data_IF_089882310319
#
_entry.id   IF_089882310319
#
_cell.length_a   1.000
_cell.length_b   1.000
_cell.length_c   1.000
_cell.angle_alpha   90.00
_cell.angle_beta   90.00
_cell.angle_gamma   90.00
#
_symmetry.space_group_name_H-M   'P 1'
#
loop_
_entity.id
_entity.type
_entity.pdbx_description
1 polymer ?
#
# COMPACT_ATOMS: atom_id res chain seq x y z
N UNK A 1 -29.48 26.03 54.44
CA UNK A 1 -29.73 25.65 53.04
C UNK A 1 -28.52 25.67 52.57
N UNK A 2 -27.98 24.74 51.76
CA UNK A 2 -26.79 23.97 51.05
C UNK A 2 -27.41 24.49 49.16
N UNK A 3 -26.73 25.86 48.70
CA UNK A 3 -26.80 26.12 47.52
C UNK A 3 -25.06 25.02 46.84
N UNK A 4 -25.22 24.10 46.03
CA UNK A 4 -23.80 23.35 45.84
C UNK A 4 -23.66 23.76 44.41
N UNK A 5 -22.00 24.74 44.76
CA UNK A 5 -21.66 25.87 42.84
C UNK A 5 -21.04 24.20 42.97
N UNK A 6 -22.10 23.79 41.65
CA UNK A 6 -21.57 22.66 40.62
C UNK A 6 -20.92 23.62 39.97
N UNK A 7 -19.73 24.02 39.98
CA UNK A 7 -18.63 24.32 38.82
C UNK A 7 -18.36 23.18 38.03
N UNK A 8 -19.06 22.83 36.66
CA UNK A 8 -18.67 21.62 35.74
C UNK A 8 -17.06 21.71 35.30
N UNK A 9 -16.54 20.98 35.87
CA UNK A 9 -15.40 21.34 35.58
C UNK A 9 -14.99 20.07 34.15
N UNK A 10 -14.82 20.51 33.15
CA UNK A 10 -14.65 19.23 31.52
C UNK A 10 -14.10 18.35 32.03
N UNK A 11 -14.40 17.34 31.82
CA UNK A 11 -13.90 15.71 32.15
C UNK A 11 -12.66 15.71 31.07
N UNK A 12 -11.82 15.34 31.19
CA UNK A 12 -10.06 15.33 30.84
C UNK A 12 -10.09 15.05 29.48
N UNK A 13 -11.46 14.03 29.37
CA UNK A 13 -11.83 13.57 27.52
C UNK A 13 -12.10 14.41 27.05
N UNK A 14 -13.34 15.53 27.52
CA UNK A 14 -13.88 16.76 27.27
C UNK A 14 -12.55 18.04 26.50
N UNK A 15 -11.77 17.93 27.60
CA UNK A 15 -10.67 19.03 27.47
C UNK A 15 -9.58 18.81 26.54
N UNK A 16 -9.20 16.66 26.33
CA UNK A 16 -8.22 16.27 25.01
C UNK A 16 -8.82 16.49 23.59
N UNK A 17 -10.56 16.43 23.83
CA UNK A 17 -11.15 16.84 22.41
C UNK A 17 -11.34 18.25 21.77
N UNK A 18 -11.25 19.01 22.76
CA UNK A 18 -11.12 20.66 22.33
C UNK A 18 -9.91 20.70 22.38
N UNK A 19 -8.81 20.52 23.06
CA UNK A 19 -7.50 20.82 22.59
C UNK A 19 -6.64 20.18 21.28
N UNK A 20 -7.66 18.81 20.64
CA UNK A 20 -7.51 18.12 19.73
C UNK A 20 -7.94 19.00 18.44
N UNK A 21 -9.25 19.38 18.74
CA UNK A 21 -9.73 20.37 17.72
C UNK A 21 -9.25 21.63 17.39
N UNK A 22 -8.49 22.63 18.53
CA UNK A 22 -8.05 23.59 18.67
C UNK A 22 -6.60 23.55 17.80
N UNK A 23 -6.02 22.39 17.74
CA UNK A 23 -4.77 21.82 17.22
C UNK A 23 -5.34 21.82 15.42
N UNK A 24 -6.54 21.16 15.26
CA UNK A 24 -6.58 20.83 14.04
C UNK A 24 -7.05 22.38 13.44
N UNK A 25 -7.79 23.35 14.10
CA UNK A 25 -7.67 24.37 13.41
C UNK A 25 -6.71 25.25 12.89
N UNK A 26 -6.13 25.52 14.47
CA UNK A 26 -4.50 26.22 13.83
C UNK A 26 -3.78 25.60 12.74
N UNK A 27 -3.63 24.26 12.43
CA UNK A 27 -3.48 23.56 11.37
C UNK A 27 -3.88 23.51 10.11
N UNK A 28 -4.71 23.93 10.05
CA UNK A 28 -5.94 23.97 9.09
C UNK A 28 -5.78 25.73 8.79
N UNK A 29 -5.96 26.77 9.52
CA UNK A 29 -5.29 28.40 9.31
C UNK A 29 -3.54 28.38 8.83
N UNK A 30 -2.83 28.04 9.11
CA UNK A 30 -1.45 28.03 8.71
C UNK A 30 -1.96 27.16 7.49
N UNK A 31 -1.83 26.05 6.80
CA UNK A 31 -2.40 25.59 5.79
C UNK A 31 -2.64 26.40 4.72
N UNK A 32 -3.61 27.21 5.21
CA UNK A 32 -4.57 27.64 4.32
C UNK A 32 -3.76 29.28 4.37
N UNK A 33 -2.94 29.90 4.93
CA UNK A 33 -1.71 30.71 4.62
C UNK A 33 -1.10 30.60 4.00
N UNK A 34 -0.23 29.57 3.65
CA UNK A 34 0.65 28.80 3.42
C UNK A 34 0.42 28.71 2.12
N UNK A 35 -0.72 28.21 1.83
CA UNK A 35 -1.60 28.28 0.13
C UNK A 35 -1.71 29.90 -0.66
N UNK A 36 -1.87 30.66 0.13
CA UNK A 36 -2.06 31.92 -0.07
C UNK A 36 -0.86 32.49 -0.37
N UNK A 37 0.14 32.24 0.15
CA UNK A 37 1.47 32.72 -0.20
C UNK A 37 2.16 32.22 -1.23
N UNK A 38 1.68 30.74 -1.29
CA UNK A 38 2.49 29.92 -2.51
C UNK A 38 1.69 30.70 -4.18
N UNK A 39 0.27 30.90 -3.48
CA UNK A 39 -0.60 31.72 -5.14
C UNK A 39 -0.11 32.86 -4.99
N UNK A 40 0.13 33.66 -4.50
CA UNK A 40 0.68 34.88 -4.52
C UNK A 40 1.95 35.31 -5.09
N UNK A 41 3.14 34.11 -4.67
CA UNK A 41 4.42 34.14 -4.91
C UNK A 41 4.55 33.31 -6.59
N UNK A 42 3.66 32.33 -6.96
CA UNK A 42 3.28 31.94 -8.45
C UNK A 42 2.65 33.32 -9.13
N UNK A 43 1.91 33.92 -8.76
CA UNK A 43 1.20 35.06 -9.52
C UNK A 43 1.98 36.48 -10.22
N UNK A 44 3.52 36.29 -9.30
CA UNK A 44 4.74 37.37 -8.41
C UNK A 44 5.27 36.74 -10.04
N UNK A 45 6.02 35.88 -10.03
CA UNK A 45 6.85 35.05 -10.53
C UNK A 45 6.45 35.33 -11.75
N UNK A 46 5.05 34.51 -12.39
CA UNK A 46 4.64 34.20 -13.87
C UNK A 46 4.42 36.00 -14.16
N UNK A 47 4.31 36.88 -13.25
CA UNK A 47 4.18 38.33 -13.83
C UNK A 47 5.62 38.96 -14.55
N UNK A 48 6.86 38.86 -13.62
CA UNK A 48 8.08 38.66 -13.85
C UNK A 48 8.34 38.26 -14.88
N UNK A 49 8.19 37.00 -15.43
CA UNK A 49 8.61 36.36 -16.27
C UNK A 49 7.95 36.83 -17.79
N UNK A 50 6.85 37.23 -17.37
CA UNK A 50 5.80 37.79 -18.71
C UNK A 50 6.85 39.15 -19.17
N UNK A 51 7.15 40.00 -17.54
CA UNK A 51 7.85 41.51 -18.48
C UNK A 51 8.90 41.36 -19.12
N UNK A 52 9.69 40.16 -18.34
CA UNK A 52 11.00 40.23 -19.03
C UNK A 52 10.69 39.47 -20.36
N UNK A 53 9.72 38.21 -20.86
CA UNK A 53 9.89 38.10 -21.99
C UNK A 53 9.44 39.13 -23.23
N UNK A 54 8.55 39.76 -22.40
CA UNK A 54 8.43 41.17 -23.37
C UNK A 54 9.27 42.32 -23.51
N UNK A 55 10.28 42.27 -22.52
CA UNK A 55 11.45 43.27 -22.92
C UNK A 55 12.36 42.86 -23.33
N UNK A 56 12.20 41.52 -23.33
CA UNK A 56 13.62 40.65 -24.44
C UNK A 56 13.01 41.24 -26.20
N UNK A 57 11.87 40.27 -26.05
CA UNK A 57 11.21 40.75 -27.55
C UNK A 57 11.26 42.25 -28.15
N UNK A 58 10.71 43.21 -27.18
CA UNK A 58 10.85 44.69 -27.60
C UNK A 58 12.61 44.97 -27.56
N UNK A 59 13.62 44.31 -27.22
CA UNK A 59 14.59 44.68 -27.58
C UNK A 59 15.64 43.74 -28.19
N UNK A 60 15.22 42.83 -28.34
CA UNK A 60 16.28 41.64 -29.58
C UNK A 60 15.65 40.89 -30.04
N UNK A 61 14.16 41.68 -30.28
CA UNK A 61 13.03 40.85 -31.85
C UNK A 61 12.96 39.30 -31.40
N UNK A 62 13.59 38.64 -29.74
CA UNK A 62 13.04 37.16 -29.43
C UNK A 62 11.55 37.14 -29.28
N UNK A 63 11.07 36.18 -30.03
CA UNK A 63 9.83 36.26 -29.26
C UNK A 63 9.42 34.94 -28.66
N UNK A 64 9.56 34.62 -27.20
CA UNK A 64 9.98 33.53 -26.35
C UNK A 64 8.74 33.82 -25.32
N UNK A 65 7.76 32.78 -24.91
CA UNK A 65 6.76 32.69 -24.23
C UNK A 65 7.24 31.79 -22.96
N UNK A 66 6.94 32.57 -21.89
CA UNK A 66 6.99 32.32 -20.59
C UNK A 66 6.34 30.58 -20.18
N UNK A 67 7.51 29.54 -19.99
CA UNK A 67 6.89 29.04 -19.65
C UNK A 67 5.71 28.68 -18.35
N UNK A 68 5.20 27.86 -17.63
CA UNK A 68 4.01 27.89 -16.14
C UNK A 68 5.22 27.40 -15.61
N UNK A 69 5.17 28.78 -14.29
CA UNK A 69 5.89 28.68 -13.55
C UNK A 69 5.19 27.50 -12.18
N UNK A 70 5.54 26.37 -11.68
CA UNK A 70 4.82 26.16 -10.77
C UNK A 70 5.86 26.08 -9.28
N UNK A 71 5.16 26.90 -8.27
CA UNK A 71 5.81 27.27 -7.29
C UNK A 71 4.86 26.20 -6.24
N UNK A 72 5.67 25.24 -5.29
CA UNK A 72 5.49 24.04 -4.36
C UNK A 72 6.24 24.34 -2.90
N UNK A 73 5.56 24.43 -1.93
CA UNK A 73 6.36 24.24 -0.91
C UNK A 73 7.37 23.35 -0.38
N UNK A 74 8.30 23.49 -0.10
CA UNK A 74 9.88 22.66 0.21
C UNK A 74 9.18 21.59 0.99
N UNK A 75 9.19 20.67 0.53
CA UNK A 75 9.13 19.31 1.41
C UNK A 75 10.34 19.15 2.66
N UNK A 76 9.70 19.31 4.04
CA UNK A 76 10.75 18.95 4.71
C UNK A 76 11.96 18.02 4.78
N UNK A 77 13.12 17.78 5.28
CA UNK A 77 13.78 16.11 5.28
C UNK A 77 13.09 15.01 5.30
N UNK A 78 12.11 15.36 6.47
CA UNK A 78 11.52 14.32 7.35
C UNK A 78 10.85 13.79 6.28
N UNK A 79 9.88 14.37 5.24
CA UNK A 79 8.95 13.69 4.61
C UNK A 79 9.59 13.09 3.79
N UNK A 80 11.13 13.08 2.75
CA UNK A 80 11.64 11.96 2.29
C UNK A 80 12.40 11.38 2.82
N UNK A 81 13.16 11.34 4.15
CA UNK A 81 12.93 9.85 4.94
C UNK A 81 12.09 9.23 5.42
N UNK A 82 10.54 9.44 5.27
CA UNK A 82 9.70 8.98 5.49
C UNK A 82 8.85 8.26 4.41
N UNK A 83 9.44 8.53 2.80
CA UNK A 83 9.14 7.95 1.55
C UNK A 83 10.43 6.60 1.69
N UNK A 84 11.74 7.16 1.87
CA UNK A 84 12.24 6.19 1.97
C UNK A 84 11.83 5.14 3.13
N UNK A 85 11.72 4.86 4.46
CA UNK A 85 11.53 4.40 5.18
C UNK A 85 10.06 3.49 5.06
N UNK A 86 8.67 4.15 4.01
CA UNK A 86 8.45 3.34 3.56
C UNK A 86 8.93 2.70 2.71
N UNK A 87 10.22 2.33 1.60
CA UNK A 87 10.41 1.44 0.92
C UNK A 87 11.12 0.72 1.60
N UNK A 88 11.54 0.94 2.94
CA UNK A 88 12.35 0.28 3.41
C UNK A 88 11.59 -1.02 4.44
N UNK A 89 10.28 -0.27 4.98
CA UNK A 89 9.32 -1.15 5.64
C UNK A 89 8.65 -2.23 4.29
N UNK A 90 8.53 -1.94 3.08
CA UNK A 90 8.20 -2.69 2.10
C UNK A 90 8.97 -3.81 1.77
N UNK A 91 10.47 -3.30 1.95
CA UNK A 91 11.40 -4.49 1.49
C UNK A 91 11.53 -5.58 3.25
N UNK A 92 11.21 -5.15 4.36
CA UNK A 92 11.76 -6.26 5.77
C UNK A 92 10.11 -6.78 5.51
N UNK A 93 9.04 -6.35 5.20
CA UNK A 93 7.62 -6.53 5.28
C UNK A 93 6.74 -6.78 4.12
N UNK A 94 7.00 -8.79 3.57
CA UNK A 94 6.25 -9.19 2.92
C UNK A 94 5.12 -9.13 2.53
N UNK A 95 4.35 -8.89 4.01
CA UNK A 95 2.96 -9.10 4.01
C UNK A 95 1.93 -7.74 3.92
N UNK A 96 3.40 -6.74 4.03
CA UNK A 96 2.33 -5.27 3.20
C UNK A 96 2.03 -5.42 2.09
N UNK A 97 2.90 -5.74 1.06
CA UNK A 97 2.78 -6.01 -0.44
C UNK A 97 1.44 -7.09 -1.02
N UNK A 98 1.34 -8.08 0.10
CA UNK A 98 0.09 -9.03 -0.87
C UNK A 98 -1.18 -8.36 -0.70
N UNK A 99 -1.19 -7.21 -0.06
CA UNK A 99 -2.91 -6.18 0.29
C UNK A 99 -3.01 -5.45 -0.66
N UNK A 100 -4.53 -4.99 -1.11
CA UNK A 100 -4.50 -3.91 -1.76
C UNK A 100 -3.70 -3.08 -1.89
N UNK A 101 -3.25 -2.06 -2.63
CA UNK A 101 -2.54 -0.54 -2.73
C UNK A 101 -2.89 0.40 -1.59
N UNK A 102 -4.56 0.54 -1.33
CA UNK A 102 -5.14 1.17 -0.57
C UNK A 102 -4.73 0.70 0.71
N UNK A 103 -4.88 -0.70 1.28
CA UNK A 103 -4.71 -1.30 2.49
C UNK A 103 -3.25 -1.27 2.85
N UNK A 104 -2.03 -0.95 1.39
CA UNK A 104 -1.10 -1.15 1.75
C UNK A 104 -0.58 0.54 2.64
N UNK A 105 -1.02 1.52 1.91
CA UNK A 105 -0.79 2.49 2.08
C UNK A 105 -1.03 3.09 3.38
N UNK A 106 -2.21 2.68 3.60
CA UNK A 106 -2.59 3.02 4.76
C UNK A 106 -2.39 2.29 6.45
N UNK A 107 -1.74 1.40 5.92
CA UNK A 107 -1.24 0.75 7.16
C UNK A 107 0.65 1.39 7.03
N UNK A 108 1.37 1.40 5.57
CA UNK A 108 2.86 1.95 5.56
C UNK A 108 2.98 3.50 6.01
N UNK A 109 1.89 4.47 5.32
CA UNK A 109 2.31 5.91 5.62
C UNK A 109 2.16 6.00 6.88
N UNK A 110 1.43 5.75 7.46
CA UNK A 110 1.65 6.26 9.29
C UNK A 110 2.96 5.55 9.53
N UNK A 111 2.94 4.71 9.37
CA UNK A 111 4.58 3.75 10.01
C UNK A 111 5.82 4.92 9.56
N UNK A 112 5.99 4.71 8.28
CA UNK A 112 6.93 5.32 7.86
C UNK A 112 7.11 6.69 8.09
N UNK A 113 5.66 7.18 8.02
CA UNK A 113 5.72 9.15 8.84
C UNK A 113 6.67 8.60 10.09
N UNK A 114 6.13 8.03 11.07
CA UNK A 114 6.42 7.90 12.55
C UNK A 114 8.10 7.41 12.34
N UNK A 115 8.31 6.56 12.01
CA UNK A 115 9.90 6.32 12.26
C UNK A 115 10.94 7.48 11.45
N UNK A 116 10.44 8.30 10.52
CA UNK A 116 10.99 9.31 10.17
C UNK A 116 11.26 10.41 10.60
N UNK A 117 9.95 10.57 11.37
CA UNK A 117 9.82 11.73 12.71
C UNK A 117 9.24 12.74 12.09
N UNK A 118 8.37 12.26 10.98
CA UNK A 118 7.50 13.31 10.16
C UNK A 118 5.93 13.41 10.93
N UNK A 119 5.74 14.46 11.18
CA UNK A 119 4.70 14.78 12.14
C UNK A 119 3.11 15.01 11.23
N UNK A 120 3.35 14.97 9.52
CA UNK A 120 2.18 15.21 9.00
C UNK A 120 1.87 14.31 8.05
N UNK A 121 0.67 13.88 7.50
CA UNK A 121 0.04 13.47 6.67
C UNK A 121 1.13 12.98 5.39
N UNK A 122 1.16 11.61 5.14
CA UNK A 122 2.29 11.89 3.85
C UNK A 122 0.74 11.27 2.65
N UNK A 123 0.46 12.63 1.45
CA UNK A 123 -0.73 11.98 0.96
C UNK A 123 -0.52 10.86 0.17
N UNK A 124 -1.51 10.28 -0.30
CA UNK A 124 -1.86 8.89 -0.78
C UNK A 124 -0.88 9.39 -2.35
N UNK A 125 -0.97 10.38 -2.90
CA UNK A 125 -0.23 10.85 -4.15
C UNK A 125 1.24 10.33 -4.33
N UNK A 126 1.78 10.45 -2.93
CA UNK A 126 3.61 9.86 -3.18
C UNK A 126 3.45 8.65 -3.07
N UNK A 127 2.33 7.48 -3.10
CA UNK A 127 2.97 6.48 -4.00
C UNK A 127 3.04 6.12 -5.51
N UNK A 128 2.82 7.20 -6.00
CA UNK A 128 3.12 7.87 -7.60
C UNK A 128 3.92 8.25 -8.21
N UNK A 129 4.33 9.62 -7.08
CA UNK A 129 5.04 10.45 -7.14
C UNK A 129 6.89 9.78 -7.72
N UNK A 130 7.39 10.74 -8.56
CA UNK A 130 8.63 10.30 -9.35
C UNK A 130 9.35 10.89 -7.79
N UNK A 131 10.24 10.07 -7.18
CA UNK A 131 11.52 10.58 -6.35
C UNK A 131 12.37 11.38 -6.79
N UNK A 132 13.24 12.20 -6.65
CA UNK A 132 14.11 13.13 -6.45
C UNK A 132 15.33 12.21 -6.43
N UNK A 133 16.18 12.66 -7.13
CA UNK A 133 17.54 11.88 -7.74
C UNK A 133 18.15 11.32 -6.33
N UNK A 134 18.35 12.16 -5.59
CA UNK A 134 19.28 11.86 -4.69
C UNK A 134 18.23 10.47 -3.48
N UNK A 135 16.55 10.89 -3.46
CA UNK A 135 16.04 9.79 -3.08
C UNK A 135 16.47 8.41 -3.51
N UNK A 136 15.85 8.90 -5.21
CA UNK A 136 16.02 7.54 -6.00
C UNK A 136 17.25 6.64 -5.76
N UNK A 137 18.77 7.35 -5.78
CA UNK A 137 19.88 6.70 -5.30
C UNK A 137 20.05 5.99 -4.19
N UNK A 138 19.06 6.36 -2.99
CA UNK A 138 19.21 5.68 -1.74
C UNK A 138 18.12 4.45 -2.00
N UNK A 139 17.19 4.68 -2.74
CA UNK A 139 16.13 3.59 -2.93
C UNK A 139 16.86 2.63 -3.35
N UNK A 140 17.35 3.12 -4.81
CA UNK A 140 18.08 1.95 -5.46
C UNK A 140 19.36 1.14 -4.46
N UNK A 141 20.14 1.84 -3.63
CA UNK A 141 20.93 0.97 -2.79
C UNK A 141 20.35 -0.01 -2.09
N UNK A 142 19.09 0.49 -1.59
CA UNK A 142 18.09 -0.07 -0.35
C UNK A 142 17.99 -1.74 -0.97
N UNK A 143 17.25 -1.51 -2.46
CA UNK A 143 17.35 -2.56 -3.59
C UNK A 143 17.93 -3.36 -4.15
N UNK A 144 19.53 -2.96 -4.05
CA UNK A 144 20.77 -3.52 -5.06
C UNK A 144 20.52 -4.80 -3.93
N UNK A 145 20.69 -4.98 -2.47
CA UNK A 145 20.61 -5.58 -1.99
C UNK A 145 19.74 -6.79 -2.38
N UNK A 146 18.62 -6.60 -3.18
CA UNK A 146 17.64 -7.67 -3.68
C UNK A 146 17.48 -7.95 -4.56
N UNK A 147 18.56 -7.41 -5.70
CA UNK A 147 18.79 -7.60 -7.10
C UNK A 147 18.08 -7.24 -7.83
N UNK A 148 17.33 -6.21 -7.73
CA UNK A 148 17.00 -5.36 -8.58
C UNK A 148 17.64 -4.46 -8.89
N UNK A 149 17.45 -4.44 -10.47
CA UNK A 149 18.72 -3.98 -11.42
C UNK A 149 17.90 -3.01 -12.19
N UNK A 150 16.50 -2.26 -12.37
CA UNK A 150 15.77 -1.71 -12.78
C UNK A 150 15.84 -0.43 -11.79
N UNK A 151 15.82 0.61 -12.70
CA UNK A 151 15.66 2.05 -11.83
C UNK A 151 14.14 2.51 -11.59
N UNK A 152 13.91 2.25 -10.13
CA UNK A 152 13.24 2.44 -9.06
C UNK A 152 12.51 4.40 -9.05
N UNK A 153 11.57 4.73 -9.60
CA UNK A 153 11.28 5.81 -10.06
C UNK A 153 10.22 6.35 -8.71
N UNK A 154 9.49 5.41 -8.48
CA UNK A 154 8.68 5.76 -7.10
C UNK A 154 8.11 4.28 -6.46
N UNK A 155 7.45 5.26 -5.28
CA UNK A 155 6.78 3.62 -4.20
C UNK A 155 6.13 2.70 -4.99
N UNK A 156 5.10 2.68 -6.43
CA UNK A 156 4.89 1.61 -6.78
C UNK A 156 5.78 0.95 -7.31
N UNK A 157 6.59 1.46 -7.97
CA UNK A 157 7.71 0.41 -8.61
C UNK A 157 8.39 -0.29 -7.77
N UNK A 158 8.96 0.41 -6.67
CA UNK A 158 9.24 -0.59 -5.63
C UNK A 158 8.56 -1.42 -5.32
N UNK A 159 7.38 -1.36 -4.59
CA UNK A 159 6.38 -2.31 -4.43
C UNK A 159 6.15 -3.52 -5.54
N UNK A 160 6.55 -3.37 -7.00
CA UNK A 160 6.57 -4.37 -8.24
C UNK A 160 7.58 -4.68 -8.34
N UNK A 161 8.75 -4.22 -7.88
CA UNK A 161 10.19 -4.94 -8.27
C UNK A 161 10.38 -6.06 -6.86
N UNK A 162 10.06 -5.18 -5.54
CA UNK A 162 10.04 -5.94 -4.86
C UNK A 162 9.57 -7.72 -4.51
N UNK A 163 7.88 -7.68 -5.95
CA UNK A 163 6.67 -8.45 -5.71
C UNK A 163 7.73 -9.34 -7.01
N UNK A 164 8.61 -8.57 -8.13
CA UNK A 164 8.71 -9.29 -9.03
C UNK A 164 10.01 -10.31 -8.67
N UNK A 165 11.21 -9.76 -7.83
CA UNK A 165 12.39 -10.17 -7.38
C UNK A 165 11.75 -11.42 -6.38
N UNK A 166 10.67 -11.56 -5.87
CA UNK A 166 10.04 -12.43 -5.30
C UNK A 166 9.07 -13.88 -5.81
N UNK A 167 8.82 -13.27 -7.29
CA UNK A 167 8.18 -14.41 -7.59
C UNK A 167 9.41 -14.74 -8.48
N UNK A 168 9.32 -16.61 -7.54
CA UNK A 168 11.03 -17.69 -8.20
C UNK A 168 10.90 -17.35 -9.57
N UNK A 169 12.24 -17.40 -10.07
CA UNK A 169 12.45 -18.00 -11.63
C UNK A 169 11.94 -19.56 -11.45
N UNK A 170 10.77 -19.46 -11.51
CA UNK A 170 9.70 -21.06 -11.72
C UNK A 170 8.66 -20.70 -12.40
N UNK A 171 8.38 -20.92 -13.78
CA UNK A 171 7.89 -21.29 -14.56
C UNK A 171 6.28 -20.99 -14.39
N UNK A 172 5.15 -20.03 -14.84
CA UNK A 172 3.58 -20.07 -14.25
C UNK A 172 3.41 -19.30 -13.58
N UNK A 173 2.44 -18.34 -13.63
CA UNK A 173 1.16 -18.80 -12.85
C UNK A 173 0.74 -19.50 -12.62
N UNK A 174 0.97 -19.89 -11.17
CA UNK A 174 0.84 -21.09 -10.02
C UNK A 174 -1.11 -21.35 -10.07
N UNK A 175 -1.10 -21.61 -11.50
CA UNK A 175 -3.18 -21.91 -11.37
C UNK A 175 -3.54 -22.76 -10.19
N UNK A 176 -4.12 -22.07 -9.26
CA UNK A 176 -4.87 -22.29 -7.99
C UNK A 176 -5.75 -23.21 -8.08
N UNK A 177 -6.94 -22.78 -9.38
CA UNK A 177 -7.50 -23.03 -9.64
C UNK A 177 -8.14 -22.30 -11.33
N UNK A 178 -9.38 -22.58 -12.39
CA UNK A 178 -9.44 -22.02 -13.54
C UNK A 178 -11.24 -21.43 -13.35
N UNK A 179 -11.05 -20.61 -14.69
CA UNK A 179 -12.60 -20.71 -14.83
C UNK A 179 -13.53 -21.54 -15.79
N UNK A 180 -14.17 -22.04 -14.90
CA UNK A 180 -15.33 -23.29 -15.59
C UNK A 180 -16.77 -22.82 -16.17
N UNK A 181 -17.01 -23.33 -17.00
CA UNK A 181 -18.63 -22.99 -17.44
C UNK A 181 -19.80 -22.81 -15.99
N UNK A 182 -19.27 -23.03 -14.72
CA UNK A 182 -19.99 -23.17 -13.97
C UNK A 182 -19.80 -22.00 -13.29
N UNK A 183 -18.87 -21.34 -13.26
CA UNK A 183 -17.86 -19.98 -12.68
C UNK A 183 -16.55 -20.62 -12.18
N UNK A 184 -16.25 -19.07 -11.46
CA UNK A 184 -14.55 -19.92 -11.06
C UNK A 184 -14.28 -21.04 -9.78
N UNK A 185 -13.62 -21.89 -9.79
CA UNK A 185 -12.83 -22.74 -9.20
C UNK A 185 -11.71 -22.43 -8.72
N UNK A 186 -11.25 -22.42 -7.16
CA UNK A 186 -10.06 -22.13 -7.05
C UNK A 186 -9.51 -23.02 -5.32
N UNK A 187 -8.60 -23.45 -4.87
CA UNK A 187 -8.17 -23.32 -3.91
C UNK A 187 -7.95 -22.52 -3.46
N UNK A 188 -7.81 -22.42 -2.21
CA UNK A 188 -7.08 -21.48 -0.91
C UNK A 188 -6.03 -21.83 -0.34
N UNK A 189 -5.82 -22.83 0.00
CA UNK A 189 -4.78 -23.69 0.55
C UNK A 189 -4.55 -23.96 1.48
N UNK A 190 -5.91 -23.61 2.89
CA UNK A 190 -5.59 -23.29 4.21
C UNK A 190 -7.32 -24.41 4.29
N UNK A 191 -7.29 -25.90 3.14
CA UNK A 191 -8.50 -26.74 3.89
C UNK A 191 -9.47 -26.31 3.14
N UNK A 192 -9.66 -24.57 2.43
CA UNK A 192 -11.36 -24.16 1.84
C UNK A 192 -11.03 -23.88 -0.21
N UNK A 193 -12.07 -24.19 -0.35
CA UNK A 193 -11.85 -23.56 -1.71
C UNK A 193 -13.09 -22.98 -2.09
N UNK A 194 -12.70 -21.64 -3.33
CA UNK A 194 -14.11 -21.25 -4.01
C UNK A 194 -14.50 -22.15 -5.03
N UNK A 195 -15.77 -22.42 -4.81
CA UNK A 195 -16.91 -23.40 -5.30
C UNK A 195 -17.64 -22.28 -6.03
N UNK A 196 -17.60 -22.20 -7.45
CA UNK A 196 -18.40 -21.18 -8.29
C UNK A 196 -18.82 -19.90 -7.70
N UNK A 197 -17.80 -18.98 -7.28
CA UNK A 197 -18.21 -17.93 -6.21
C UNK A 197 -18.52 -18.05 -4.45
N UNK A 198 -18.54 -19.38 -4.51
CA UNK A 198 -18.67 -19.73 -3.04
C UNK A 198 -17.50 -20.42 -1.79
N UNK A 199 -17.25 -19.33 -1.01
CA UNK A 199 -15.65 -20.18 -0.14
C UNK A 199 -16.82 -21.24 0.56
N UNK A 200 -16.10 -22.68 0.15
CA UNK A 200 -16.71 -23.98 1.15
C UNK A 200 -15.51 -24.56 1.54
N UNK A 201 -15.75 -25.19 2.68
CA UNK A 201 -14.63 -26.01 2.99
C UNK A 201 -14.36 -27.48 2.85
N UNK A 202 -13.43 -28.08 2.70
CA UNK A 202 -13.06 -29.52 2.25
C UNK A 202 -13.01 -30.56 3.11
N UNK A 203 -14.14 -31.30 3.14
CA UNK A 203 -14.01 -32.72 3.93
C UNK A 203 -13.61 -33.55 3.50
N UNK A 204 -12.30 -33.86 3.89
CA UNK A 204 -11.68 -35.08 3.72
C UNK A 204 -12.43 -36.54 4.35
N UNK A 205 -12.67 -37.61 3.68
CA UNK A 205 -13.49 -38.57 3.99
C UNK A 205 -13.10 -40.00 3.63
N UNK A 206 -12.60 -40.94 3.98
CA UNK A 206 -11.60 -42.31 3.93
C UNK A 206 -10.31 -42.42 3.43
N UNK A 207 -9.47 -43.56 4.15
CA UNK A 207 -8.56 -43.69 3.70
C UNK A 207 -7.53 -42.91 2.63
N UNK A 208 -7.72 -43.14 1.57
CA UNK A 208 -7.77 -42.15 0.38
C UNK A 208 -7.58 -40.75 0.57
N UNK A 209 -8.12 -39.94 1.26
CA UNK A 209 -8.43 -38.44 1.58
C UNK A 209 -9.38 -38.15 0.77
N UNK A 210 -10.51 -38.54 0.12
CA UNK A 210 -11.09 -38.22 -0.85
C UNK A 210 -11.84 -37.19 -0.28
N UNK A 211 -11.74 -35.83 -1.52
CA UNK A 211 -12.37 -34.79 -1.31
C UNK A 211 -13.54 -34.24 -1.59
N UNK A 212 -14.76 -33.85 -0.59
CA UNK A 212 -15.55 -33.40 -0.42
C UNK A 212 -15.98 -32.01 -0.14
N UNK A 213 -17.10 -31.10 -0.80
CA UNK A 213 -17.67 -30.16 0.09
C UNK A 213 -18.74 -30.32 0.20
N UNK A 214 -19.83 -29.31 0.82
CA UNK A 214 -20.92 -29.44 1.03
C UNK A 214 -21.45 -28.07 0.14
N UNK A 215 -22.33 -28.11 -1.12
CA UNK A 215 -22.94 -27.44 -1.96
C UNK A 215 -24.18 -27.45 -2.19
N UNK A 216 -25.27 -26.31 -1.57
CA UNK A 216 -26.86 -26.85 -1.77
C UNK A 216 -27.21 -27.66 -1.00
N UNK A 217 -26.79 -27.76 0.17
CA UNK A 217 -27.23 -29.33 1.25
C UNK A 217 -27.17 -30.15 1.31
N UNK A 218 -25.91 -30.56 -0.40
CA UNK A 218 -25.64 -31.93 -0.70
C UNK A 218 -24.06 -32.08 -0.58
N UNK A 219 -23.64 -33.22 -0.18
CA UNK A 219 -21.92 -33.39 -0.34
C UNK A 219 -21.90 -33.88 -1.49
N UNK A 220 -20.57 -32.85 -2.00
CA UNK A 220 -20.05 -32.76 -3.71
C UNK A 220 -18.71 -33.54 -3.74
N UNK A 221 -18.36 -34.48 -4.09
CA UNK A 221 -16.81 -34.91 -4.75
C UNK A 221 -16.42 -33.83 -5.92
N UNK A 222 -15.30 -33.38 -4.94
CA UNK A 222 -14.89 -32.47 -5.72
C UNK A 222 -14.04 -33.18 -6.80
N UNK A 223 -13.42 -33.86 -6.89
CA UNK A 223 -12.41 -34.45 -8.01
C UNK A 223 -13.77 -35.08 -9.05
N UNK A 224 -14.87 -35.82 -8.81
CA UNK A 224 -15.84 -36.22 -9.44
C UNK A 224 -16.66 -35.24 -10.24
N UNK A 225 -16.74 -33.99 -9.57
CA UNK A 225 -17.77 -32.79 -10.34
C UNK A 225 -16.17 -32.28 -11.31
N UNK A 226 -15.37 -32.18 -11.28
CA UNK A 226 -14.51 -31.29 -11.93
C UNK A 226 -13.89 -32.03 -12.88
N UNK A 227 -13.72 -33.33 -12.67
CA UNK A 227 -13.63 -34.59 -14.28
C UNK A 227 -14.69 -34.53 -15.05
N UNK A 228 -15.55 -34.44 -14.62
CA UNK A 228 -16.80 -34.23 -15.76
C UNK A 228 -16.88 -32.67 -16.49
N UNK A 229 -16.28 -32.02 -15.86
CA UNK A 229 -15.82 -30.31 -16.10
C UNK A 229 -14.43 -30.84 -17.22
N UNK A 230 -13.55 -31.76 -17.64
CA UNK A 230 -12.50 -31.53 -18.62
C UNK A 230 -11.16 -31.73 -17.62
N UNK A 231 -11.20 -31.12 -16.14
CA UNK A 231 -10.30 -31.12 -15.36
C UNK A 231 -9.87 -32.72 -14.99
N UNK A 232 -8.51 -33.09 -15.16
CA UNK A 232 -7.61 -33.78 -14.70
C UNK A 232 -7.33 -33.89 -13.08
N UNK A 233 -7.28 -35.22 -12.88
CA UNK A 233 -6.53 -35.22 -11.35
C UNK A 233 -5.66 -35.08 -11.05
N UNK A 234 -4.56 -35.04 -11.97
CA UNK A 234 -3.51 -34.40 -11.86
C UNK A 234 -2.98 -33.13 -11.93
N UNK A 235 -3.97 -32.29 -12.54
CA UNK A 235 -4.20 -30.94 -12.58
C UNK A 235 -4.73 -30.28 -11.42
N UNK A 236 -5.68 -31.11 -10.87
CA UNK A 236 -6.85 -30.83 -9.58
C UNK A 236 -5.43 -30.77 -8.30
N UNK A 237 -4.64 -32.06 -8.63
CA UNK A 237 -3.40 -31.88 -7.62
C UNK A 237 -2.19 -31.07 -7.30
N UNK A 238 -1.88 -30.46 -8.75
CA UNK A 238 -1.45 -29.74 -8.72
C UNK A 238 -1.63 -28.62 -8.61
N UNK A 239 -2.65 -27.61 -8.55
CA UNK A 239 -3.54 -26.67 -8.28
C UNK A 239 -3.89 -26.83 -6.61
N UNK A 240 -4.18 -27.87 -6.36
CA UNK A 240 -4.27 -27.77 -4.67
C UNK A 240 -2.35 -27.56 -4.19
N UNK A 241 -1.84 -28.24 -4.23
CA UNK A 241 -0.34 -28.57 -4.06
C UNK A 241 0.19 -26.90 -4.52
N UNK A 242 0.09 -26.49 -5.17
CA UNK A 242 0.02 -25.22 -5.36
C UNK A 242 -0.25 -24.03 -4.49
N UNK A 243 -1.75 -24.44 -4.01
CA UNK A 243 -2.79 -23.36 -3.45
C UNK A 243 -1.91 -23.80 -1.89
N UNK A 244 -1.66 -24.70 -1.37
CA UNK A 244 -0.66 -25.76 0.16
C UNK A 244 0.56 -24.29 0.21
N UNK A 245 1.28 -24.40 -0.86
CA UNK A 245 2.70 -23.65 -0.98
C UNK A 245 2.28 -21.94 -1.27
N UNK A 246 1.41 -21.66 -1.41
CA UNK A 246 0.39 -20.22 -1.62
C UNK A 246 0.15 -19.92 0.00
N UNK A 247 -0.38 -21.00 0.17
CA UNK A 247 -0.89 -20.59 1.53
C UNK A 247 0.10 -20.60 2.78
N UNK A 248 0.57 -21.54 2.68
CA UNK A 248 2.07 -21.70 3.67
C UNK A 248 2.84 -20.41 3.61
N UNK A 249 3.40 -19.92 2.57
CA UNK A 249 4.26 -18.56 2.28
C UNK A 249 3.58 -17.31 2.71
N UNK A 250 2.61 -17.50 2.73
CA UNK A 250 1.37 -16.39 2.98
C UNK A 250 1.59 -16.49 4.60
N UNK A 251 1.59 -17.61 5.22
CA UNK A 251 1.51 -17.98 6.84
C UNK A 251 2.74 -17.77 7.64
N UNK A 252 3.91 -18.16 7.02
CA UNK A 252 5.51 -17.82 7.10
C UNK A 252 5.63 -16.43 7.00
N UNK A 253 4.79 -15.64 6.33
CA UNK A 253 4.94 -14.28 6.03
C UNK A 253 4.28 -13.51 6.99
N UNK A 254 3.38 -13.85 7.75
CA UNK A 254 2.28 -13.56 8.34
C UNK A 254 2.95 -13.47 9.93
N UNK A 255 4.05 -14.79 10.29
CA UNK A 255 4.56 -15.24 10.99
C UNK A 255 5.42 -14.54 11.99
N UNK A 256 6.26 -14.20 10.50
CA UNK A 256 7.47 -13.52 10.24
C UNK A 256 7.13 -11.49 10.80
N UNK A 257 5.88 -11.44 10.08
CA UNK A 257 4.94 -10.29 10.69
C UNK A 257 5.31 -10.16 12.15
N UNK A 258 4.36 -11.40 12.97
CA UNK A 258 4.03 -11.03 13.62
C UNK A 258 5.34 -10.85 15.13
N UNK A 259 6.53 -11.94 14.54
CA UNK A 259 7.72 -11.53 15.20
C UNK A 259 8.42 -10.50 15.06
N UNK A 260 7.87 -9.86 13.79
CA UNK A 260 8.60 -8.96 14.23
C UNK A 260 8.01 -7.38 14.42
N UNK A 261 6.69 -7.71 14.74
CA UNK A 261 6.03 -7.10 15.50
C UNK A 261 6.30 -7.39 16.78
N UNK A 262 6.76 -8.23 17.20
CA UNK A 262 7.07 -9.16 18.95
C UNK A 262 8.14 -8.33 19.47
N UNK A 263 9.03 -8.20 18.61
CA UNK A 263 11.04 -8.25 18.57
C UNK A 263 10.88 -6.11 19.15
N UNK A 264 10.24 -5.67 17.85
CA UNK A 264 10.36 -4.28 17.88
C UNK A 264 9.07 -4.13 18.34
N UNK A 265 7.96 -4.11 19.18
CA UNK A 265 6.87 -3.62 20.16
C UNK A 265 6.11 -3.63 19.10
N UNK A 266 4.74 -3.32 19.43
CA UNK A 266 3.35 -3.56 19.00
C UNK A 266 3.22 -1.98 18.87
N UNK A 267 3.43 -1.72 17.06
CA UNK A 267 3.24 -0.02 17.15
C UNK A 267 4.78 0.12 17.49
N UNK A 268 5.77 -0.56 16.88
CA UNK A 268 7.04 -0.62 17.12
C UNK A 268 7.78 0.99 18.05
N UNK A 269 7.83 1.26 19.28
CA UNK A 269 8.40 1.73 19.82
C UNK A 269 9.86 1.84 19.75
#
# INVERSE_FOLDING_TARGET
MTDTNQNSLLSPEQLKKISAAAAEREARAKAAMTEECRRMAAKAINAFAKEHCQYLRDRYGADLQPSKVFVALKKPKAYYDAIFEAAALMKNDSYLLDRTVKGTIAELFPEAARRAGYKEHIPDSAWYNEFSPSLQKRINKLLDEYGATDECSSLSKVRALIRAGRKPKGNADAVTGDDLPMGRFHFNGDGTVCWFGNELTIQRKGASGTRYVKAGGKLVNIVKALERAGVTRATLDLWEKNAEAAYKRRREAEAVHDENLREWGTKYD
#
